data_IF_566021246402
#
_entry.id   IF_566021246402
#
_cell.length_a   1.000
_cell.length_b   1.000
_cell.length_c   1.000
_cell.angle_alpha   90.00
_cell.angle_beta   90.00
_cell.angle_gamma   90.00
#
_symmetry.space_group_name_H-M   'P 1'
#
loop_
_entity.id
_entity.type
_entity.pdbx_description
1 polymer ?
#
# COMPACT_ATOMS: atom_id res chain seq x y z
N UNK A 1 -20.69 14.12 4.24
CA UNK A 1 -19.65 12.66 4.41
C UNK A 1 -20.52 11.50 4.00
N UNK A 2 -21.35 11.02 4.86
CA UNK A 2 -21.68 9.34 4.78
C UNK A 2 -22.76 9.61 3.29
N UNK A 3 -23.05 10.53 2.79
CA UNK A 3 -24.20 10.62 1.63
C UNK A 3 -23.49 10.86 0.44
N UNK A 4 -22.10 11.31 0.40
CA UNK A 4 -21.48 11.31 -0.67
C UNK A 4 -20.63 9.41 -0.91
N UNK A 5 -21.02 8.91 0.22
CA UNK A 5 -19.72 7.99 -0.09
C UNK A 5 -21.20 6.85 -0.22
N UNK A 6 -22.32 6.97 -0.08
CA UNK A 6 -23.47 6.56 -0.60
C UNK A 6 -23.88 6.66 -2.20
N UNK A 7 -23.44 7.83 -2.48
CA UNK A 7 -23.72 8.69 -4.01
C UNK A 7 -22.65 7.93 -5.15
N UNK A 8 -21.95 7.78 -4.15
CA UNK A 8 -20.49 7.14 -5.06
C UNK A 8 -20.68 5.66 -4.80
N UNK A 9 -21.05 4.84 -4.08
CA UNK A 9 -21.39 3.32 -4.08
C UNK A 9 -22.82 3.49 -4.90
N UNK A 10 -23.66 3.90 -5.46
CA UNK A 10 -25.37 4.05 -6.16
C UNK A 10 -24.52 4.11 -7.43
N UNK A 11 -23.73 5.09 -7.73
CA UNK A 11 -23.08 5.41 -9.07
C UNK A 11 -22.27 4.21 -9.54
N UNK A 12 -21.69 3.71 -8.78
CA UNK A 12 -20.29 2.11 -9.19
C UNK A 12 -22.10 0.87 -9.35
N UNK A 13 -23.08 1.05 -8.56
CA UNK A 13 -23.86 0.10 -8.64
C UNK A 13 -24.58 0.43 -9.86
N UNK A 14 -24.77 1.72 -10.14
CA UNK A 14 -25.92 1.86 -11.65
C UNK A 14 -24.89 1.50 -12.78
N UNK A 15 -23.66 1.68 -12.89
CA UNK A 15 -22.53 1.29 -13.82
C UNK A 15 -23.16 -0.34 -14.50
N UNK A 16 -23.22 -1.09 -13.20
CA UNK A 16 -23.32 -2.67 -13.51
C UNK A 16 -24.57 -3.08 -14.43
N UNK A 17 -25.27 -2.03 -14.57
CA UNK A 17 -26.56 -2.55 -15.33
C UNK A 17 -26.52 -2.62 -17.06
N UNK A 18 -25.21 -2.06 -17.51
CA UNK A 18 -25.56 -2.04 -19.05
C UNK A 18 -24.00 -3.33 -19.46
N UNK A 19 -24.75 -4.17 -19.81
CA UNK A 19 -23.86 -5.45 -20.54
C UNK A 19 -22.15 -5.16 -20.56
N UNK A 20 -21.63 -5.32 -19.22
CA UNK A 20 -20.10 -5.10 -19.22
C UNK A 20 -20.06 -6.93 -18.26
N UNK A 21 -18.95 -7.30 -19.39
CA UNK A 21 -18.39 -8.81 -18.49
C UNK A 21 -17.78 -8.36 -17.74
N UNK A 22 -18.21 -8.94 -16.40
CA UNK A 22 -17.32 -8.73 -14.98
C UNK A 22 -16.61 -9.59 -14.83
N UNK A 23 -15.38 -9.66 -14.20
CA UNK A 23 -14.77 -10.90 -13.82
C UNK A 23 -14.06 -10.80 -12.52
N UNK A 24 -14.22 -11.36 -11.56
CA UNK A 24 -13.86 -11.45 -10.24
C UNK A 24 -11.94 -12.05 -10.41
N UNK A 25 -11.17 -11.11 -9.59
CA UNK A 25 -9.96 -11.81 -9.60
C UNK A 25 -9.30 -11.26 -8.01
N UNK A 26 -8.93 -12.65 -7.73
CA UNK A 26 -8.20 -13.07 -6.00
C UNK A 26 -6.57 -13.08 -6.44
N UNK A 27 -6.24 -12.60 -5.78
CA UNK A 27 -4.36 -12.47 -5.80
C UNK A 27 -3.77 -12.34 -4.58
N UNK A 28 -2.44 -12.53 -4.45
CA UNK A 28 -1.36 -12.11 -3.60
C UNK A 28 0.15 -11.79 -4.76
N UNK A 29 0.58 -11.21 -3.71
CA UNK A 29 2.20 -10.68 -4.49
C UNK A 29 2.97 -9.86 -3.39
N UNK A 30 3.93 -9.66 -3.98
CA UNK A 30 4.97 -8.69 -3.09
C UNK A 30 4.64 -7.58 -3.31
N UNK A 31 4.93 -7.07 -1.84
CA UNK A 31 4.60 -5.37 -1.98
C UNK A 31 6.01 -4.61 -1.29
N UNK A 32 6.33 -3.51 -1.55
CA UNK A 32 7.78 -2.51 -1.56
C UNK A 32 7.59 -1.47 -1.01
N UNK A 33 7.41 -1.28 0.15
CA UNK A 33 6.97 0.20 0.81
C UNK A 33 8.11 1.07 1.36
N UNK A 34 8.48 2.37 0.25
CA UNK A 34 8.89 3.35 0.81
C UNK A 34 8.71 4.62 1.22
N UNK A 35 9.07 4.81 2.41
CA UNK A 35 8.74 5.83 3.31
C UNK A 35 9.56 6.81 3.29
N UNK A 36 9.41 8.59 2.33
CA UNK A 36 9.91 9.26 2.29
C UNK A 36 10.28 10.13 3.48
N UNK A 37 11.07 10.78 4.06
CA UNK A 37 10.89 11.58 5.12
C UNK A 37 11.62 12.96 4.88
N UNK A 38 10.96 14.20 4.53
CA UNK A 38 11.36 15.34 4.42
C UNK A 38 11.66 15.96 5.67
N UNK A 39 12.16 16.54 6.29
CA UNK A 39 12.56 17.63 7.29
C UNK A 39 13.06 18.58 7.11
N UNK A 40 12.14 20.22 7.18
CA UNK A 40 13.22 21.20 6.73
C UNK A 40 12.73 21.87 7.98
N UNK A 41 14.17 21.95 8.87
CA UNK A 41 14.25 22.73 9.83
C UNK A 41 15.75 23.84 9.17
N UNK A 42 15.02 25.14 9.35
CA UNK A 42 15.00 26.26 9.38
C UNK A 42 16.68 26.53 8.37
N UNK A 43 17.72 25.71 8.04
CA UNK A 43 18.63 25.94 7.43
C UNK A 43 19.57 24.18 7.00
N UNK A 44 18.59 23.15 7.61
CA UNK A 44 19.02 21.42 7.12
C UNK A 44 18.00 21.24 6.38
N UNK A 45 18.02 20.76 5.20
CA UNK A 45 17.40 19.75 4.77
C UNK A 45 17.98 18.31 4.70
N UNK A 46 17.43 17.51 5.26
CA UNK A 46 17.31 16.26 5.93
C UNK A 46 16.36 15.37 4.89
N UNK A 47 17.11 14.48 4.08
CA UNK A 47 15.88 13.76 3.08
C UNK A 47 16.19 12.32 3.76
N UNK A 48 15.32 11.46 4.43
CA UNK A 48 15.83 9.71 4.43
C UNK A 48 14.74 9.12 3.72
N UNK A 49 15.28 8.19 3.47
CA UNK A 49 14.39 6.94 2.98
C UNK A 49 13.84 5.81 3.58
N UNK A 50 13.62 5.24 4.05
CA UNK A 50 12.84 3.98 4.66
C UNK A 50 12.46 2.95 4.06
N UNK A 51 13.32 1.91 3.58
CA UNK A 51 12.31 0.90 2.68
C UNK A 51 11.71 -0.39 3.61
N UNK A 52 11.03 -0.96 3.41
CA UNK A 52 10.12 -2.10 3.80
C UNK A 52 9.38 -3.21 2.74
N UNK A 53 9.38 -4.10 3.50
CA UNK A 53 9.10 -5.14 2.03
C UNK A 53 7.91 -5.71 3.05
N UNK A 54 7.06 -6.45 2.01
CA UNK A 54 6.14 -6.94 2.29
C UNK A 54 5.48 -8.05 1.35
N UNK A 55 4.17 -8.54 2.18
CA UNK A 55 2.76 -9.22 0.95
C UNK A 55 1.47 -8.62 0.61
N UNK A 56 1.10 -8.83 -0.50
CA UNK A 56 -0.09 -8.41 -0.09
C UNK A 56 -0.72 -9.71 -0.93
N UNK A 57 -2.58 -9.40 -0.20
CA UNK A 57 -3.44 -10.42 -0.87
C UNK A 57 -4.34 -9.45 -1.61
N UNK A 58 -4.86 -9.59 -2.20
CA UNK A 58 -6.31 -8.40 -3.21
C UNK A 58 -7.45 -9.56 -3.79
N UNK A 59 -8.66 -8.79 -4.06
CA UNK A 59 -9.87 -9.49 -4.44
C UNK A 59 -10.25 -7.72 -5.21
N UNK A 60 -10.12 -8.19 -6.58
CA UNK A 60 -10.25 -7.12 -7.53
C UNK A 60 -11.53 -7.27 -8.26
N UNK A 61 -12.81 -6.59 -8.71
CA UNK A 61 -13.78 -6.75 -10.21
C UNK A 61 -13.58 -5.87 -10.90
N UNK A 62 -13.24 -6.81 -12.12
CA UNK A 62 -12.97 -5.53 -13.20
C UNK A 62 -14.32 -5.59 -14.17
N UNK A 63 -14.62 -3.90 -14.29
CA UNK A 63 -16.09 -4.43 -14.93
C UNK A 63 -15.48 -3.82 -16.80
N UNK A 64 -15.60 -4.57 -17.66
CA UNK A 64 -15.02 -4.54 -19.08
C UNK A 64 -15.84 -3.42 -19.88
N UNK A 65 -15.66 -2.67 -20.53
CA UNK A 65 -16.49 -1.67 -21.26
C UNK A 65 -15.82 -1.59 -22.84
N UNK A 66 -16.60 -1.22 -23.76
CA UNK A 66 -16.27 -1.53 -24.85
C UNK A 66 -14.51 -0.62 -25.66
N UNK A 67 -14.23 -1.12 -26.51
CA UNK A 67 -12.58 -0.63 -26.92
C UNK A 67 -11.55 -0.95 -26.17
N UNK A 68 -11.75 -2.22 -25.04
CA UNK A 68 -10.43 -2.53 -24.09
C UNK A 68 -10.54 -1.59 -22.90
N UNK A 69 -11.28 -0.52 -22.44
CA UNK A 69 -11.38 -0.04 -21.21
C UNK A 69 -11.88 -0.64 -20.33
N UNK A 70 -11.63 -0.51 -18.98
CA UNK A 70 -11.91 -1.37 -18.04
C UNK A 70 -12.21 -0.34 -16.76
N UNK A 71 -13.08 -0.75 -16.15
CA UNK A 71 -12.82 -0.01 -14.24
C UNK A 71 -12.78 -1.67 -13.20
N UNK A 72 -11.33 -1.06 -12.70
CA UNK A 72 -11.24 -2.12 -11.44
C UNK A 72 -11.67 -1.43 -10.31
N UNK A 73 -12.68 -1.81 -9.78
CA UNK A 73 -12.09 -1.56 -7.95
C UNK A 73 -11.78 -2.78 -7.08
N UNK A 74 -11.27 -2.50 -6.41
CA UNK A 74 -10.64 -3.96 -5.11
C UNK A 74 -10.57 -3.15 -3.82
N UNK A 75 -10.06 -4.43 -3.16
CA UNK A 75 -9.42 -4.25 -1.58
C UNK A 75 -8.69 -4.86 -1.72
N UNK A 76 -7.64 -4.80 -1.00
CA UNK A 76 -6.47 -5.23 -0.65
C UNK A 76 -5.39 -5.14 0.68
N UNK A 77 -5.71 -6.23 0.66
CA UNK A 77 -4.96 -5.80 2.64
C UNK A 77 -3.21 -6.48 2.29
N UNK A 78 -2.18 -5.46 2.53
CA UNK A 78 -0.63 -5.18 2.74
C UNK A 78 -0.18 -5.73 3.95
N UNK A 79 0.48 -6.40 4.18
CA UNK A 79 1.59 -6.86 5.68
C UNK A 79 2.79 -6.25 4.69
N UNK A 80 2.96 -5.15 5.83
CA UNK A 80 4.29 -4.40 5.56
C UNK A 80 5.60 -4.83 6.88
N UNK A 81 6.87 -5.24 6.60
CA UNK A 81 7.50 -5.44 7.93
C UNK A 81 9.22 -4.98 7.64
N UNK A 82 9.92 -4.86 8.65
CA UNK A 82 11.46 -4.19 8.15
C UNK A 82 12.18 -4.82 9.51
N UNK A 83 13.03 -5.13 9.76
CA UNK A 83 13.99 -5.38 10.68
C UNK A 83 15.31 -4.68 10.61
N UNK A 84 15.74 -3.90 11.66
CA UNK A 84 16.84 -3.28 11.68
C UNK A 84 17.40 -3.97 13.16
N UNK A 85 18.81 -4.04 12.96
CA UNK A 85 19.98 -4.52 13.90
C UNK A 85 21.08 -3.38 13.44
N UNK A 86 20.79 -2.50 15.32
CA UNK A 86 22.41 -1.89 15.17
C UNK A 86 23.04 -2.59 16.49
N UNK A 87 24.38 -2.99 15.88
CA UNK A 87 25.34 -3.22 17.07
C UNK A 87 25.87 -2.00 17.57
N UNK A 88 25.97 -1.63 18.69
CA UNK A 88 26.93 -0.57 19.85
C UNK A 88 28.13 -0.90 19.43
N UNK A 89 28.90 -0.71 19.08
CA UNK A 89 30.21 -1.32 19.54
C UNK A 89 30.92 -1.01 20.44
N UNK A 90 30.67 -1.26 21.75
CA UNK A 90 31.11 -1.37 22.83
C UNK A 90 30.40 -2.26 23.49
N UNK A 91 31.04 -3.83 23.20
CA UNK A 91 30.68 -5.09 24.04
C UNK A 91 29.39 -5.57 23.14
N UNK A 92 28.48 -6.84 24.07
CA UNK A 92 27.65 -7.60 23.62
C UNK A 92 26.55 -6.40 23.73
N UNK A 93 26.20 -5.24 23.52
CA UNK A 93 25.02 -4.41 23.39
C UNK A 93 24.44 -4.33 22.03
N UNK A 94 23.34 -4.98 21.58
CA UNK A 94 22.82 -5.24 20.36
C UNK A 94 21.35 -4.81 20.54
N UNK A 95 20.72 -3.70 19.93
CA UNK A 95 19.51 -3.21 19.55
C UNK A 95 18.53 -4.10 18.49
N UNK A 96 17.80 -4.43 18.36
CA UNK A 96 16.99 -4.73 17.43
C UNK A 96 15.62 -4.73 17.00
N UNK A 97 14.98 -3.47 16.27
CA UNK A 97 13.71 -3.22 15.92
C UNK A 97 13.11 -3.77 14.55
N UNK A 98 12.19 -4.14 14.87
CA UNK A 98 11.47 -4.95 14.34
C UNK A 98 10.38 -4.43 13.90
N UNK A 99 9.73 -3.65 12.90
CA UNK A 99 8.14 -2.94 12.44
C UNK A 99 7.93 -3.07 11.68
N UNK A 100 6.41 -3.43 11.98
CA UNK A 100 5.00 -4.58 11.20
C UNK A 100 3.85 -3.28 11.19
N UNK A 101 3.79 -2.86 10.18
CA UNK A 101 2.16 -2.48 9.35
C UNK A 101 1.40 -3.32 8.82
N UNK A 102 0.14 -3.23 8.73
CA UNK A 102 -1.08 -3.47 8.10
C UNK A 102 -1.44 -2.23 7.37
N UNK A 103 -2.07 -2.29 6.37
CA UNK A 103 -3.23 -1.44 5.68
C UNK A 103 -4.28 -2.12 5.14
N UNK A 104 -4.83 -1.33 4.92
CA UNK A 104 -6.51 -1.85 3.69
C UNK A 104 -6.48 -0.99 2.84
N UNK A 105 -6.19 -1.37 0.99
CA UNK A 105 -6.30 -0.38 0.60
C UNK A 105 -7.52 -0.51 -0.28
N UNK A 106 -7.96 0.31 -0.72
CA UNK A 106 -9.20 0.31 -1.70
C UNK A 106 -8.72 1.09 -3.16
N UNK A 107 -8.00 0.28 -3.92
CA UNK A 107 -8.29 0.99 -5.81
C UNK A 107 -8.94 0.81 -6.33
N UNK A 108 -9.13 1.96 -6.82
CA UNK A 108 -10.17 2.06 -8.15
C UNK A 108 -9.27 2.55 -9.53
N UNK A 109 -9.58 1.58 -9.92
CA UNK A 109 -8.27 1.46 -11.14
C UNK A 109 -9.11 1.31 -12.61
N UNK A 110 -9.03 2.80 -13.17
CA UNK A 110 -9.25 2.08 -15.03
C UNK A 110 -8.24 1.45 -16.02
N UNK A 111 -8.54 0.49 -16.19
CA UNK A 111 -7.53 0.32 -17.15
C UNK A 111 -8.15 0.43 -19.06
N UNK A 112 -6.75 -0.14 -19.08
CA UNK A 112 -7.19 -0.29 -20.90
C UNK A 112 -6.12 -1.13 -21.45
N UNK A 113 -6.56 -2.33 -22.14
CA UNK A 113 -5.63 -3.16 -22.67
C UNK A 113 -6.15 -3.83 -24.28
N UNK A 114 -5.23 -4.70 -25.14
CA UNK A 114 -5.70 -5.15 -25.95
C UNK A 114 -5.69 -6.90 -25.56
N UNK A 115 -6.83 -7.39 -26.77
CA UNK A 115 -6.83 -8.90 -26.48
C UNK A 115 -6.10 -9.57 -27.70
N UNK A 116 -5.07 -10.18 -27.62
CA UNK A 116 -4.61 -10.66 -28.63
C UNK A 116 -4.53 -12.43 -28.30
N UNK A 117 -5.64 -12.72 -28.71
CA UNK A 117 -5.94 -14.63 -28.53
C UNK A 117 -6.16 -14.67 -27.50
N UNK A 118 -5.08 -15.77 -26.65
CA UNK A 118 -5.64 -16.30 -25.17
C UNK A 118 -4.73 -15.17 -24.27
N UNK A 119 -4.48 -14.13 -24.68
CA UNK A 119 -3.62 -12.93 -23.62
C UNK A 119 -4.41 -11.85 -24.14
N UNK A 120 -4.48 -11.14 -23.06
CA UNK A 120 -4.38 -9.74 -22.89
C UNK A 120 -3.54 -8.60 -21.95
N UNK A 121 -2.92 -8.02 -22.90
CA UNK A 121 -2.21 -7.21 -22.30
C UNK A 121 -2.99 -5.71 -21.64
N UNK A 122 -2.77 -5.07 -20.80
CA UNK A 122 -3.41 -4.03 -20.62
C UNK A 122 -2.65 -3.07 -19.09
N UNK A 123 -2.56 -1.64 -19.17
CA UNK A 123 -2.05 -0.77 -18.71
C UNK A 123 -3.12 -0.42 -18.09
N UNK A 124 -3.12 0.30 -16.50
CA UNK A 124 -4.29 0.33 -15.54
C UNK A 124 -3.30 1.94 -14.77
N UNK A 125 -4.50 2.80 -14.18
CA UNK A 125 -4.14 4.26 -13.50
C UNK A 125 -4.88 4.56 -12.87
N UNK A 126 -5.31 5.08 -11.42
CA UNK A 126 -6.19 5.76 -10.88
C UNK A 126 -5.44 5.35 -9.20
N UNK A 127 -6.60 6.11 -8.40
CA UNK A 127 -6.39 6.56 -6.92
C UNK A 127 -6.59 5.46 -6.26
N UNK A 128 -5.67 5.36 -4.88
CA UNK A 128 -6.30 4.23 -4.17
C UNK A 128 -6.06 4.91 -2.96
N UNK A 129 -7.13 4.51 -1.85
CA UNK A 129 -7.51 4.80 -0.75
C UNK A 129 -6.98 3.84 0.51
N UNK A 130 -6.39 4.60 1.09
CA UNK A 130 -4.97 3.39 1.93
C UNK A 130 -5.25 3.98 3.04
N UNK A 131 -5.96 2.84 4.29
CA UNK A 131 -6.35 2.83 5.83
C UNK A 131 -4.85 2.04 6.55
N UNK A 132 -3.91 2.69 7.20
CA UNK A 132 -3.28 2.17 8.10
C UNK A 132 -4.43 1.51 9.72
N UNK A 133 -4.29 -0.17 9.52
CA UNK A 133 -4.86 -0.55 10.58
C UNK A 133 -4.50 -0.92 11.91
N UNK A 134 -2.49 -1.34 11.30
CA UNK A 134 -2.24 -1.60 12.52
C UNK A 134 -0.71 -1.12 12.19
N UNK A 135 -0.04 -0.32 13.54
CA UNK A 135 1.95 -0.09 12.85
C UNK A 135 2.24 -0.29 14.53
N UNK A 136 2.96 -1.39 14.31
CA UNK A 136 3.62 -1.96 15.52
C UNK A 136 5.32 -1.33 15.48
N UNK A 137 5.76 -1.41 16.40
CA UNK A 137 7.42 -1.63 16.89
C UNK A 137 7.86 -2.19 18.12
N UNK A 138 8.27 -3.32 17.87
CA UNK A 138 9.16 -3.87 18.25
C UNK A 138 10.57 -3.52 18.68
N UNK A 139 11.13 -3.40 19.69
CA UNK A 139 12.46 -2.96 20.19
C UNK A 139 13.11 -4.16 21.07
N UNK A 140 14.17 -5.12 20.95
CA UNK A 140 14.68 -5.33 21.34
C UNK A 140 15.75 -5.26 21.90
N UNK A 141 16.14 -5.07 23.48
CA UNK A 141 17.42 -4.41 23.45
C UNK A 141 18.14 -5.65 24.16
N UNK A 142 19.30 -6.22 23.95
CA UNK A 142 20.22 -7.00 24.47
C UNK A 142 21.42 -6.39 24.89
N UNK A 143 21.84 -6.69 26.57
CA UNK A 143 23.20 -5.69 27.06
C UNK A 143 23.49 -7.05 28.37
N UNK A 144 25.12 -7.26 28.11
CA UNK A 144 25.12 -8.27 29.26
C UNK A 144 24.54 -9.53 29.60
N UNK A 145 23.88 -9.82 28.79
CA UNK A 145 23.16 -11.18 28.54
C UNK A 145 21.73 -11.09 28.78
N UNK A 146 21.12 -9.80 29.01
CA UNK A 146 20.36 -9.67 29.50
C UNK A 146 19.00 -9.04 28.73
N UNK A 147 18.10 -9.67 28.02
CA UNK A 147 17.25 -9.07 26.83
C UNK A 147 15.76 -8.47 27.13
N UNK A 148 15.92 -7.24 27.10
CA UNK A 148 14.30 -6.61 27.66
C UNK A 148 13.68 -6.26 25.97
N UNK A 149 12.52 -6.76 25.82
CA UNK A 149 11.86 -6.07 24.97
C UNK A 149 10.94 -5.25 25.04
N UNK A 150 10.49 -4.40 24.07
CA UNK A 150 9.26 -3.26 24.35
C UNK A 150 8.70 -3.65 22.70
N UNK A 151 7.24 -3.38 23.44
CA UNK A 151 6.52 -3.18 22.10
C UNK A 151 5.40 -1.97 21.99
N UNK A 152 5.71 -1.22 21.59
CA UNK A 152 5.14 0.79 21.09
C UNK A 152 4.37 0.45 19.22
N UNK A 153 2.61 1.03 20.10
CA UNK A 153 2.38 1.13 18.48
C UNK A 153 2.66 2.75 18.25
N UNK A 154 2.91 2.92 16.72
CA UNK A 154 3.46 3.78 16.22
C UNK A 154 2.94 4.86 16.68
N UNK A 155 1.40 4.81 16.49
CA UNK A 155 0.70 6.09 17.23
C UNK A 155 0.59 6.55 18.40
N UNK A 156 0.68 5.96 19.17
CA UNK A 156 0.96 6.54 20.52
C UNK A 156 1.87 6.50 20.76
N UNK A 157 3.60 6.01 19.90
CA UNK A 157 4.62 6.88 20.44
C UNK A 157 4.78 8.69 19.67
N UNK A 158 4.03 8.81 18.63
CA UNK A 158 3.73 10.19 17.34
C UNK A 158 2.99 11.02 18.74
N UNK A 159 1.76 10.55 19.16
CA UNK A 159 0.72 11.17 20.34
C UNK A 159 1.79 11.72 21.25
N UNK A 160 2.55 10.86 21.95
CA UNK A 160 3.38 11.34 23.14
C UNK A 160 4.24 12.55 22.89
N UNK A 161 4.57 11.84 21.85
CA UNK A 161 5.42 13.57 21.03
C UNK A 161 5.18 14.72 20.61
N UNK A 162 3.60 14.76 20.59
CA UNK A 162 2.89 16.07 20.37
C UNK A 162 2.46 15.95 18.81
N UNK A 163 3.01 14.87 18.46
CA UNK A 163 2.57 14.58 16.51
C UNK A 163 1.65 13.88 16.18
N UNK A 164 1.08 14.18 15.38
CA UNK A 164 -0.58 13.16 14.33
C UNK A 164 0.19 12.41 13.59
N UNK A 165 -0.17 11.05 13.91
CA UNK A 165 0.22 10.16 12.71
C UNK A 165 -1.64 10.20 11.74
N UNK A 166 -1.35 9.81 10.67
CA UNK A 166 -2.40 10.10 9.75
C UNK A 166 -2.93 8.37 9.35
N UNK A 167 -3.97 8.35 9.69
CA UNK A 167 -4.00 6.69 9.53
C UNK A 167 -4.64 6.71 7.99
N UNK A 168 -4.73 7.60 7.64
CA UNK A 168 -5.66 7.86 5.80
C UNK A 168 -4.18 8.46 4.98
N UNK A 169 -4.47 7.65 4.27
CA UNK A 169 -3.23 7.85 2.72
C UNK A 169 -4.33 8.22 1.67
N UNK A 170 -3.96 8.67 0.66
CA UNK A 170 -4.43 8.89 -1.10
C UNK A 170 -3.46 8.76 -1.77
N UNK A 171 -3.73 7.76 -2.66
CA UNK A 171 -2.08 7.32 -3.74
C UNK A 171 -2.54 7.41 -4.65
N UNK A 172 -2.12 7.77 -5.92
CA UNK A 172 -2.25 7.72 -6.80
C UNK A 172 -1.36 6.92 -7.63
N UNK A 173 -1.40 6.18 -8.15
CA UNK A 173 -1.06 5.08 -9.45
C UNK A 173 -1.38 4.37 -10.37
N UNK A 174 -0.23 3.47 -11.20
CA UNK A 174 -0.51 2.73 -12.06
C UNK A 174 0.11 1.56 -12.15
N UNK A 175 -0.17 1.01 -13.23
CA UNK A 175 0.69 -0.29 -13.41
C UNK A 175 0.42 -0.82 -15.19
N UNK A 176 0.83 -2.08 -15.15
CA UNK A 176 1.21 -2.98 -16.33
C UNK A 176 0.51 -4.61 -16.04
N UNK A 177 -0.20 -5.13 -16.62
CA UNK A 177 -0.73 -6.07 -16.33
C UNK A 177 -0.72 -7.26 -17.69
N UNK A 178 -0.74 -8.59 -17.35
CA UNK A 178 -0.99 -9.42 -18.13
C UNK A 178 -1.97 -10.72 -17.63
N UNK A 179 -3.06 -10.99 -18.61
CA UNK A 179 -4.23 -11.89 -18.33
C UNK A 179 -3.70 -12.44 -19.34
N UNK A 180 -3.56 -13.94 -18.71
CA UNK A 180 -3.51 -15.27 -19.58
C UNK A 180 -4.50 -16.41 -19.39
N UNK A 181 -5.06 -16.71 -20.73
CA UNK A 181 -6.34 -18.15 -21.01
C UNK A 181 -7.62 -17.14 -20.14
N UNK A 182 -7.59 -16.00 -19.86
CA UNK A 182 -8.19 -15.41 -19.11
C UNK A 182 -8.62 -16.39 -17.91
N UNK A 183 -7.44 -16.38 -17.21
CA UNK A 183 -7.49 -17.29 -16.43
C UNK A 183 -6.49 -16.93 -14.53
N UNK A 184 -5.52 -16.25 -15.17
CA UNK A 184 -4.18 -15.93 -14.33
C UNK A 184 -3.77 -14.65 -15.06
N UNK A 185 -3.72 -13.59 -13.79
CA UNK A 185 -3.11 -12.58 -14.15
C UNK A 185 -1.93 -12.50 -13.17
N UNK A 186 -1.12 -11.38 -14.48
CA UNK A 186 -0.14 -10.56 -13.51
C UNK A 186 -0.28 -9.21 -13.32
N UNK A 187 0.33 -8.95 -12.73
CA UNK A 187 0.00 -7.08 -12.45
C UNK A 187 1.48 -6.68 -11.67
N UNK A 188 1.99 -5.49 -12.19
CA UNK A 188 3.02 -4.92 -12.08
C UNK A 188 2.43 -3.40 -11.37
N UNK A 189 2.63 -2.16 -10.37
CA UNK A 189 2.30 -1.27 -10.09
C UNK A 189 3.18 -0.64 -9.37
N UNK A 190 2.76 0.59 -9.54
CA UNK A 190 3.20 1.36 -8.63
C UNK A 190 2.62 2.68 -8.09
N UNK A 191 2.21 2.77 -6.94
CA UNK A 191 1.94 3.97 -6.24
C UNK A 191 2.03 5.12 -5.62
N UNK A 192 1.75 6.51 -5.84
CA UNK A 192 2.29 7.57 -4.86
C UNK A 192 1.29 7.91 -4.05
N UNK A 193 2.33 7.93 -2.92
CA UNK A 193 1.19 8.67 -1.76
C UNK A 193 1.46 10.49 -1.73
N UNK A 194 -0.17 10.22 -1.86
CA UNK A 194 -0.07 12.17 -2.12
C UNK A 194 -0.65 12.94 -0.55
N UNK A 195 -0.89 12.10 0.07
CA UNK A 195 -0.98 13.13 1.75
C UNK A 195 -0.18 12.64 2.48
N UNK A 196 -0.01 14.13 2.93
CA UNK A 196 1.62 14.61 4.40
C UNK A 196 1.11 13.36 5.48
N UNK A 197 1.79 12.64 5.71
CA UNK A 197 1.01 11.92 6.77
C UNK A 197 1.91 12.37 8.42
N UNK A 198 2.95 13.52 7.97
CA UNK A 198 3.35 14.08 8.91
C UNK A 198 2.64 15.45 9.32
N UNK A 199 4.00 15.65 10.54
CA UNK A 199 3.03 17.42 10.98
C UNK A 199 3.67 18.41 9.57
N UNK A 200 3.48 19.83 9.90
CA UNK A 200 3.80 20.56 8.91
C UNK A 200 5.64 20.83 8.45
N UNK A 201 6.24 20.51 9.59
CA UNK A 201 7.62 20.23 9.91
C UNK A 201 8.31 19.44 9.14
N UNK A 202 7.65 18.17 9.12
CA UNK A 202 7.99 17.03 9.01
C UNK A 202 6.86 16.47 8.06
N UNK A 203 7.18 16.44 6.32
CA UNK A 203 6.62 15.65 5.38
C UNK A 203 6.99 14.36 5.29
N UNK A 204 5.96 13.32 5.30
CA UNK A 204 5.97 11.74 4.88
C UNK A 204 5.20 11.32 3.97
N UNK A 205 5.69 10.98 3.19
CA UNK A 205 5.06 10.59 1.87
C UNK A 205 5.37 9.01 1.86
N UNK A 206 4.41 8.29 1.59
CA UNK A 206 4.74 6.92 1.12
C UNK A 206 4.62 6.40 -0.41
N UNK A 207 5.40 5.84 -0.75
CA UNK A 207 5.49 4.93 -2.28
C UNK A 207 5.57 3.73 -2.21
N UNK A 208 4.91 3.03 -2.63
CA UNK A 208 4.33 1.78 -3.25
C UNK A 208 4.61 0.86 -4.31
N UNK A 209 5.88 -0.26 -4.53
CA UNK A 209 5.63 -0.88 -5.25
C UNK A 209 5.38 -2.24 -5.43
N UNK A 210 4.22 -3.21 -6.57
CA UNK A 210 3.70 -4.13 -6.29
C UNK A 210 3.79 -4.98 -7.34
N UNK A 211 4.20 -6.36 -7.22
CA UNK A 211 4.14 -7.36 -8.08
C UNK A 211 2.93 -8.24 -7.53
N UNK A 212 2.40 -9.07 -8.08
CA UNK A 212 1.56 -10.08 -8.14
C UNK A 212 0.96 -11.14 -9.04
N UNK A 213 0.37 -12.08 -8.62
CA UNK A 213 -0.18 -12.88 -9.52
C UNK A 213 -2.32 -13.13 -8.70
N UNK A 214 -2.84 -13.09 -9.39
CA UNK A 214 -4.04 -13.51 -9.10
C UNK A 214 -4.63 -14.32 -10.13
N UNK A 215 -5.87 -15.03 -9.95
CA UNK A 215 -6.80 -16.22 -10.26
C UNK A 215 -7.96 -15.12 -10.95
N UNK A 216 -8.44 -15.04 -12.25
CA UNK A 216 -9.65 -15.31 -12.84
C UNK A 216 -10.72 -15.53 -12.55
N UNK A 217 -11.85 -15.48 -12.23
CA UNK A 217 -13.08 -16.25 -12.06
C UNK A 217 -14.21 -16.08 -13.31
#
# INVERSE_FOLDING_TARGET
MKKIIFAAAAAVMMLVSYNASAQLSVGVGFAKSDLKEKADFKSVKQENTSNANGLYVDADYTFKFKYGLGFTPGIEWVFIGDKSIKELGLGDIKSESKFKEHYINVPLKLDWGIDIKVVRVFAFAGPTLSFNVSSKTKTDGTAFGSTSSTTVDTKDFFEKLGGKYGNFDLMLGGGVGVDVLNKIRVKFAYDWGLVNRGNDDIKLHRQQLKLGVAYLF
#
